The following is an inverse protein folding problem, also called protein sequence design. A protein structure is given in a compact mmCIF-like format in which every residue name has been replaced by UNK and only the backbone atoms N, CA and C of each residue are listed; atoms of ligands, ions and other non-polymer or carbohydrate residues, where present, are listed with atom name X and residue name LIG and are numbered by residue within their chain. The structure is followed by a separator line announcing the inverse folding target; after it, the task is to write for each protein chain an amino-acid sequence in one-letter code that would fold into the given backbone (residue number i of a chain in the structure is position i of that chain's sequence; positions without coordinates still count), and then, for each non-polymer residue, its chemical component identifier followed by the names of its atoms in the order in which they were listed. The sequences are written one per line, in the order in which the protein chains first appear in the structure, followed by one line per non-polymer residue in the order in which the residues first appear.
data_IF_396031154669
#
_entry.id   IF_396031154669
#
_cell.length_a   1.000
_cell.length_b   1.000
_cell.length_c   1.000
_cell.angle_alpha   90.00
_cell.angle_beta   90.00
_cell.angle_gamma   90.00
#
_symmetry.space_group_name_H-M   'P 1'
#
loop_
_entity.id
_entity.type
_entity.pdbx_description
1 polymer ?
#
# COMPACT_ATOMS: atom_id res chain seq x y z
N UNK A 1 -2.76 5.89 23.17
CA UNK A 1 -3.22 6.80 22.88
C UNK A 1 -3.71 6.13 20.89
N UNK A 2 -4.79 5.52 20.48
CA UNK A 2 -4.80 4.79 19.49
C UNK A 2 -5.36 5.84 18.34
N UNK A 3 -4.48 6.32 17.61
CA UNK A 3 -4.89 7.20 16.49
C UNK A 3 -5.16 6.30 15.66
N UNK A 4 -6.72 5.71 15.63
CA UNK A 4 -6.89 5.25 13.97
C UNK A 4 -6.94 6.01 12.93
N UNK A 5 -6.17 5.82 11.90
CA UNK A 5 -5.77 6.51 10.62
C UNK A 5 -6.36 5.53 9.73
N UNK A 6 -7.63 6.09 9.42
CA UNK A 6 -7.82 5.15 8.21
C UNK A 6 -7.23 5.30 6.99
N UNK A 7 -6.32 4.66 6.40
CA UNK A 7 -5.88 5.25 4.76
C UNK A 7 -6.65 4.77 3.82
N UNK A 8 -8.24 4.81 3.95
CA UNK A 8 -9.01 4.54 2.61
C UNK A 8 -10.06 5.95 2.68
N UNK A 9 -10.03 7.32 3.64
CA UNK A 9 -11.22 7.69 3.70
C UNK A 9 -10.66 9.24 2.77
N UNK A 10 -9.71 8.76 2.17
CA UNK A 10 -9.09 10.62 1.36
C UNK A 10 -9.75 9.88 -0.14
N UNK A 11 -9.79 8.50 -0.20
CA UNK A 11 -9.88 7.85 -2.07
C UNK A 11 -11.35 7.29 -1.99
N UNK A 12 -12.40 7.17 -1.19
CA UNK A 12 -13.46 7.20 -0.71
C UNK A 12 -14.68 8.43 -1.29
N UNK A 13 -14.79 9.09 -2.38
CA UNK A 13 -16.24 9.87 -2.24
C UNK A 13 -17.55 9.93 -2.59
N UNK A 14 -17.91 8.27 -2.90
CA UNK A 14 -19.10 7.83 -2.98
C UNK A 14 -19.10 6.42 -2.17
N UNK A 15 -20.37 6.18 -1.84
CA UNK A 15 -20.78 4.71 -1.46
C UNK A 15 -21.77 4.30 -2.41
N UNK A 16 -22.27 3.11 -2.97
CA UNK A 16 -22.93 2.32 -3.78
C UNK A 16 -23.52 1.73 -2.23
N UNK A 17 -24.68 1.94 -1.73
CA UNK A 17 -25.81 1.13 -1.01
C UNK A 17 -26.10 0.12 -1.55
N UNK A 18 -27.06 -1.07 -0.60
CA UNK A 18 -27.06 -2.09 -1.02
C UNK A 18 -28.13 -2.42 -2.50
N UNK A 19 -28.93 -0.99 -2.43
CA UNK A 19 -30.32 -0.98 -3.17
C UNK A 19 -29.70 -0.43 -4.42
N UNK A 20 -28.41 -0.18 -4.36
CA UNK A 20 -27.67 0.39 -5.83
C UNK A 20 -27.65 1.82 -5.75
N UNK A 21 -28.67 2.79 -4.68
CA UNK A 21 -28.65 4.09 -4.28
C UNK A 21 -27.07 4.64 -4.49
N UNK A 22 -26.41 5.56 -5.39
CA UNK A 22 -25.33 6.33 -4.58
C UNK A 22 -25.59 7.34 -3.95
N UNK A 23 -24.66 7.63 -2.89
CA UNK A 23 -24.91 8.63 -2.14
C UNK A 23 -23.40 9.13 -1.51
N UNK A 24 -22.78 10.29 -1.82
CA UNK A 24 -21.67 10.90 -1.07
C UNK A 24 -21.58 10.42 0.08
N UNK A 25 -20.00 9.51 0.02
CA UNK A 25 -19.64 9.29 1.37
C UNK A 25 -19.29 10.04 2.71
N UNK A 26 -20.02 10.68 3.38
CA UNK A 26 -19.83 11.57 4.62
C UNK A 26 -18.59 10.84 4.40
N UNK A 27 -17.38 11.92 5.06
CA UNK A 27 -16.22 11.41 5.43
C UNK A 27 -16.43 11.33 7.15
N UNK A 28 -16.51 9.97 7.54
CA UNK A 28 -16.81 9.74 8.82
C UNK A 28 -15.77 9.68 9.58
N UNK A 29 -14.93 10.70 10.27
CA UNK A 29 -14.06 10.12 11.11
C UNK A 29 -15.15 10.94 11.98
N UNK A 30 -15.63 9.63 13.06
CA UNK A 30 -16.11 9.57 13.90
C UNK A 30 -14.78 10.11 15.58
N UNK A 31 -14.87 10.94 16.50
CA UNK A 31 -14.36 11.07 17.34
C UNK A 31 -15.01 9.99 18.35
N UNK A 32 -15.05 8.87 18.63
CA UNK A 32 -15.93 8.33 19.39
C UNK A 32 -15.72 8.40 20.69
N UNK A 33 -15.15 9.43 21.57
CA UNK A 33 -14.92 9.75 22.99
C UNK A 33 -15.72 10.96 23.14
N UNK A 34 -17.10 11.34 22.90
CA UNK A 34 -18.13 12.51 22.87
C UNK A 34 -19.52 12.15 22.22
N UNK A 35 -20.16 12.60 23.29
CA UNK A 35 -21.46 12.28 23.29
C UNK A 35 -22.06 13.11 21.65
N UNK A 36 -21.57 13.67 20.87
CA UNK A 36 -21.65 14.38 19.16
C UNK A 36 -20.77 14.17 18.64
N UNK A 37 -21.44 13.51 17.55
CA UNK A 37 -20.50 13.36 16.07
C UNK A 37 -20.20 14.42 15.71
N UNK A 38 -18.63 15.34 15.54
CA UNK A 38 -18.42 16.06 14.72
C UNK A 38 -18.11 16.03 13.56
N UNK A 39 -18.33 16.62 12.23
CA UNK A 39 -17.80 16.25 10.74
C UNK A 39 -16.19 16.84 11.18
N UNK A 40 -15.49 15.74 10.57
CA UNK A 40 -14.05 16.57 10.71
C UNK A 40 -13.59 16.96 9.36
N UNK A 41 -13.42 18.36 9.10
CA UNK A 41 -13.29 19.35 8.36
C UNK A 41 -12.60 19.22 7.36
N UNK A 42 -12.48 19.55 6.10
CA UNK A 42 -11.66 18.92 4.67
C UNK A 42 -10.18 19.28 5.35
N UNK A 43 -10.10 20.63 5.79
CA UNK A 43 -8.74 20.50 6.11
C UNK A 43 -8.01 19.97 7.63
N UNK A 44 -8.75 19.01 8.08
CA UNK A 44 -8.79 18.06 9.46
C UNK A 44 -7.60 17.08 8.97
N UNK A 45 -7.33 16.79 7.98
CA UNK A 45 -5.49 16.01 7.28
C UNK A 45 -4.49 17.24 7.49
N UNK A 46 -4.26 16.94 8.96
CA UNK A 46 -2.60 17.37 9.22
C UNK A 46 -2.02 16.55 8.80
N UNK A 47 -1.25 16.92 6.93
CA UNK A 47 -0.20 16.33 7.06
C UNK A 47 0.83 16.89 7.59
N UNK A 48 0.93 15.75 8.67
CA UNK A 48 2.48 15.82 9.20
C UNK A 48 3.47 16.70 8.61
N UNK A 49 3.66 17.37 9.53
CA UNK A 49 5.18 18.26 8.78
C UNK A 49 6.12 17.03 8.52
N UNK A 50 6.99 17.40 7.98
CA UNK A 50 7.77 16.65 6.88
C UNK A 50 8.80 15.83 7.96
N UNK A 51 8.55 14.88 8.60
CA UNK A 51 9.95 14.36 9.90
C UNK A 51 10.41 13.76 8.83
N UNK A 52 12.09 14.60 8.68
CA UNK A 52 13.06 13.82 9.06
C UNK A 52 13.70 13.84 7.28
N UNK A 53 14.37 14.39 7.36
CA UNK A 53 15.79 14.10 6.11
C UNK A 53 16.48 12.81 5.89
N UNK A 54 15.67 11.57 6.70
CA UNK A 54 16.25 10.50 7.09
C UNK A 54 16.52 9.72 5.97
N UNK A 55 17.83 8.89 5.77
CA UNK A 55 17.67 7.57 4.36
C UNK A 55 17.35 6.59 5.30
N UNK A 56 16.46 6.01 6.23
CA UNK A 56 15.82 4.93 6.68
C UNK A 56 14.88 5.37 7.10
N UNK A 57 13.71 4.28 6.95
CA UNK A 57 12.31 4.32 7.01
C UNK A 57 11.96 3.19 7.98
N UNK A 58 11.40 3.22 9.33
CA UNK A 58 11.08 2.04 9.90
C UNK A 58 10.02 1.64 10.11
N UNK A 59 10.00 0.24 10.16
CA UNK A 59 8.45 -0.59 10.00
C UNK A 59 8.37 -1.52 11.58
N UNK A 60 7.62 -1.68 12.02
CA UNK A 60 6.99 -2.59 13.16
C UNK A 60 5.77 -3.04 12.73
N UNK A 61 5.74 -4.58 13.67
CA UNK A 61 4.41 -5.09 14.07
C UNK A 61 3.84 -4.38 15.26
N UNK A 62 2.47 -4.41 15.39
CA UNK A 62 1.98 -4.04 16.45
C UNK A 62 2.41 -4.51 18.22
N UNK A 63 2.88 -5.67 18.32
CA UNK A 63 3.21 -6.64 19.33
C UNK A 63 5.10 -5.87 19.56
N UNK A 64 5.70 -5.36 18.50
CA UNK A 64 7.19 -4.89 18.15
C UNK A 64 8.24 -6.32 18.36
N UNK A 65 7.21 -7.18 17.64
CA UNK A 65 7.83 -8.39 18.09
C UNK A 65 8.70 -8.86 16.20
N UNK A 66 8.39 -8.06 15.45
CA UNK A 66 9.08 -7.80 13.99
C UNK A 66 8.86 -6.02 14.00
N UNK A 67 10.65 -6.06 13.39
CA UNK A 67 11.36 -4.73 13.27
C UNK A 67 12.27 -5.05 12.28
N UNK A 68 12.36 -4.02 11.09
CA UNK A 68 13.04 -3.47 10.33
C UNK A 68 13.19 -2.17 10.04
N UNK A 69 13.72 -1.95 8.63
CA UNK A 69 13.81 -0.62 8.21
C UNK A 69 13.99 -0.91 6.52
N UNK A 70 13.89 0.11 5.84
CA UNK A 70 13.99 0.28 4.46
C UNK A 70 14.54 1.47 4.15
N UNK A 71 15.44 1.47 2.88
CA UNK A 71 16.68 2.75 2.96
C UNK A 71 15.97 3.16 1.62
N UNK A 72 16.10 4.23 1.18
CA UNK A 72 15.94 4.61 -0.12
C UNK A 72 16.42 4.52 -1.06
N UNK A 73 15.93 3.90 -2.37
CA UNK A 73 16.45 3.64 -3.57
C UNK A 73 17.92 3.99 -3.80
N UNK A 74 18.53 2.76 -4.32
CA UNK A 74 20.17 3.35 -4.53
C UNK A 74 20.35 2.31 -5.86
N UNK A 75 21.70 2.31 -6.55
CA UNK A 75 21.72 1.61 -7.70
C UNK A 75 21.99 0.29 -7.59
N UNK A 76 22.02 -0.28 -6.21
CA UNK A 76 21.49 -1.48 -6.03
C UNK A 76 19.97 -2.01 -6.59
N UNK A 77 19.15 -1.10 -6.15
CA UNK A 77 17.71 -1.27 -6.61
C UNK A 77 16.89 -1.04 -7.93
N UNK A 78 18.24 -0.71 -8.55
CA UNK A 78 18.20 -0.66 -10.11
C UNK A 78 18.23 -1.96 -11.03
N UNK A 79 19.16 -2.70 -9.92
CA UNK A 79 19.15 -3.94 -10.85
C UNK A 79 18.39 -5.15 -10.58
N UNK A 80 17.22 -4.82 -9.61
CA UNK A 80 15.97 -5.65 -9.83
C UNK A 80 15.32 -6.11 -10.73
N UNK A 81 15.29 -7.48 -10.68
CA UNK A 81 14.62 -7.17 -12.28
C UNK A 81 12.56 -8.03 -11.46
N UNK A 82 11.38 -7.61 -12.21
CA UNK A 82 10.16 -7.75 -12.06
C UNK A 82 9.75 -8.11 -13.30
N UNK A 83 8.44 -8.61 -14.13
CA UNK A 83 7.56 -8.64 -14.59
C UNK A 83 7.11 -7.43 -14.34
N UNK A 84 5.91 -6.72 -15.30
CA UNK A 84 4.99 -5.88 -14.75
C UNK A 84 4.32 -6.11 -14.02
N UNK A 85 3.47 -5.30 -12.55
CA UNK A 85 2.36 -5.73 -11.44
C UNK A 85 1.09 -5.45 -12.43
N UNK A 86 -0.13 -6.62 -11.88
CA UNK A 86 -1.28 -6.32 -11.98
C UNK A 86 -1.39 -5.21 -11.97
N UNK A 87 -0.74 -3.94 -11.23
CA UNK A 87 -1.35 -2.57 -10.93
C UNK A 87 -1.42 -1.68 -12.54
N UNK A 88 -0.39 -2.46 -13.19
CA UNK A 88 0.12 -1.78 -14.44
C UNK A 88 -0.61 -2.64 -15.73
N UNK A 89 -0.37 -4.21 -15.48
CA UNK A 89 -1.09 -4.69 -16.49
C UNK A 89 -1.63 -5.85 -15.94
N UNK A 90 -2.57 -5.78 -16.25
CA UNK A 90 -4.15 -6.95 -15.81
C UNK A 90 -3.98 -8.17 -15.73
N UNK A 91 -3.99 -9.27 -14.63
CA UNK A 91 -3.32 -10.24 -15.21
C UNK A 91 -4.49 -11.13 -16.20
N UNK A 92 -5.69 -10.87 -17.02
CA UNK A 92 -6.25 -10.84 -17.60
C UNK A 92 -6.13 -10.37 -18.82
N UNK A 93 -5.44 -9.78 -19.03
CA UNK A 93 -5.53 -8.70 -20.37
C UNK A 93 -3.87 -9.42 -21.12
N UNK A 94 -2.67 -8.92 -21.63
CA UNK A 94 -1.64 -8.92 -22.12
C UNK A 94 0.03 -9.66 -21.33
N UNK A 95 0.81 -10.20 -21.68
CA UNK A 95 1.97 -10.65 -21.07
C UNK A 95 2.57 -9.67 -20.29
N UNK A 96 2.18 -9.60 -18.79
CA UNK A 96 3.05 -8.66 -18.18
C UNK A 96 4.83 -8.56 -18.27
N UNK A 97 5.39 -9.35 -19.31
CA UNK A 97 6.66 -9.26 -19.76
C UNK A 97 7.04 -8.29 -19.76
N UNK A 98 8.08 -7.84 -19.11
CA UNK A 98 9.06 -6.31 -18.35
C UNK A 98 10.82 -6.60 -19.08
N UNK A 99 11.15 -7.09 -20.60
CA UNK A 99 12.02 -7.55 -21.48
C UNK A 99 13.35 -6.47 -21.04
N UNK A 100 12.76 -5.02 -20.94
CA UNK A 100 13.35 -3.60 -20.88
C UNK A 100 14.39 -3.74 -19.66
N UNK A 101 13.43 -4.35 -18.19
CA UNK A 101 13.63 -4.14 -17.17
C UNK A 101 13.66 -2.45 -16.73
N UNK A 102 12.31 -2.52 -16.92
CA UNK A 102 11.99 -1.03 -16.58
C UNK A 102 11.45 -0.96 -15.28
N UNK A 103 12.47 0.14 -14.01
CA UNK A 103 12.25 -0.33 -12.73
C UNK A 103 10.79 0.44 -12.22
N UNK A 104 9.45 -0.22 -12.31
CA UNK A 104 8.12 0.17 -12.28
C UNK A 104 7.91 0.93 -10.93
N UNK A 105 8.98 -0.45 -10.02
CA UNK A 105 9.03 -0.15 -8.44
C UNK A 105 9.62 1.32 -8.22
N UNK A 106 10.52 2.05 -9.05
CA UNK A 106 10.59 3.05 -8.59
C UNK A 106 10.54 4.24 -9.09
N UNK A 107 10.13 5.11 -8.28
CA UNK A 107 9.20 6.25 -8.60
C UNK A 107 9.98 7.59 -8.30
N UNK A 108 9.75 8.79 -8.78
CA UNK A 108 9.85 10.44 -7.99
C UNK A 108 11.53 10.85 -8.42
N UNK A 109 11.86 10.20 -9.90
CA UNK A 109 13.50 10.19 -10.09
C UNK A 109 14.51 9.61 -8.85
N UNK A 110 13.90 8.05 -9.18
CA UNK A 110 14.24 6.93 -7.99
C UNK A 110 14.24 7.40 -6.58
N UNK A 111 13.93 8.34 -5.95
CA UNK A 111 13.99 9.08 -4.54
C UNK A 111 13.15 8.19 -3.67
N UNK A 112 11.49 7.59 -4.63
CA UNK A 112 10.46 6.85 -3.79
C UNK A 112 10.07 5.51 -4.61
N UNK A 113 9.58 4.16 -3.50
CA UNK A 113 8.84 3.50 -4.08
C UNK A 113 7.39 3.50 -4.71
N UNK A 114 6.88 2.63 -5.52
CA UNK A 114 5.72 2.45 -6.22
C UNK A 114 4.88 1.97 -4.85
N UNK A 115 3.98 2.32 -4.48
CA UNK A 115 2.86 1.42 -3.52
C UNK A 115 1.48 1.45 -4.17
N UNK A 116 0.51 0.61 -4.04
CA UNK A 116 -0.58 0.19 -4.42
C UNK A 116 -1.69 -0.42 -3.45
N UNK A 117 -2.84 -0.64 -4.19
CA UNK A 117 -4.00 -1.39 -3.01
C UNK A 117 -3.88 -2.69 -4.49
N UNK A 118 -4.44 -3.24 -3.37
CA UNK A 118 -4.63 -5.04 -3.94
C UNK A 118 -5.99 -5.65 -3.48
N UNK A 119 -6.83 -6.37 -3.83
CA UNK A 119 -8.14 -6.83 -3.73
C UNK A 119 -8.45 -7.69 -4.45
N UNK A 120 -7.34 -8.83 -4.38
CA UNK A 120 -6.96 -10.31 -4.91
C UNK A 120 -8.05 -11.05 -4.21
N UNK A 121 -8.21 -11.98 -4.24
CA UNK A 121 -9.26 -13.32 -3.53
C UNK A 121 -7.76 -13.79 -2.11
N UNK A 122 -7.07 -13.69 -2.55
CA UNK A 122 -5.66 -14.38 -1.87
C UNK A 122 -5.89 -13.17 -0.83
N UNK A 123 -5.50 -12.03 -0.95
CA UNK A 123 -5.27 -11.05 -0.23
C UNK A 123 -6.59 -10.98 1.01
N UNK A 124 -7.32 -10.99 0.39
CA UNK A 124 -8.87 -10.95 1.04
C UNK A 124 -9.25 -12.08 2.23
N UNK A 125 -8.62 -13.23 1.87
CA UNK A 125 -8.71 -14.07 2.34
C UNK A 125 -7.44 -15.00 3.44
N UNK A 126 -6.62 -14.29 3.32
CA UNK A 126 -5.26 -14.19 4.30
C UNK A 126 -5.29 -12.89 5.15
N UNK A 127 -5.82 -12.05 5.03
CA UNK A 127 -5.73 -10.39 5.94
C UNK A 127 -6.99 -10.57 6.10
N UNK A 128 -8.18 -10.94 6.06
CA UNK A 128 -9.35 -11.01 6.43
C UNK A 128 -9.59 -9.49 5.97
N UNK A 129 -9.33 -8.96 4.80
CA UNK A 129 -9.70 -7.46 4.83
C UNK A 129 -9.86 -7.27 3.28
N UNK A 130 -10.91 -6.53 2.79
CA UNK A 130 -10.95 -6.19 1.25
C UNK A 130 -10.18 -5.82 0.67
N UNK A 131 -9.26 -4.97 1.10
CA UNK A 131 -7.82 -4.10 0.48
C UNK A 131 -6.57 -4.47 1.46
N UNK A 132 -5.73 -4.37 0.80
CA UNK A 132 -4.62 -4.63 1.18
C UNK A 132 -3.58 -3.05 0.47
N UNK A 133 -2.92 -3.38 1.21
CA UNK A 133 -1.58 -1.86 0.51
C UNK A 133 -0.44 -2.30 0.72
N UNK A 134 0.07 -2.45 -0.40
CA UNK A 134 1.77 -3.06 -0.43
C UNK A 134 2.80 -2.09 -1.43
N UNK A 135 3.25 -2.00 -0.92
CA UNK A 135 4.82 -1.11 -1.06
C UNK A 135 6.05 -1.88 -1.70
N UNK A 136 6.01 -1.69 -2.98
CA UNK A 136 6.99 -2.47 -3.78
C UNK A 136 8.37 -2.08 -3.55
N UNK A 137 9.75 -2.83 -2.45
CA UNK A 137 10.53 -2.62 -2.17
C UNK A 137 11.83 -3.60 -2.68
N UNK A 138 12.59 -3.26 -3.33
CA UNK A 138 13.96 -4.20 -3.48
C UNK A 138 14.36 -4.12 -1.97
N UNK A 139 15.43 -6.48 -2.19
CA UNK A 139 15.00 -6.85 -1.23
C UNK A 139 16.73 -6.19 -0.81
N UNK A 140 17.14 -6.10 -1.24
CA UNK A 140 18.25 -5.30 -0.91
C UNK A 140 18.56 -3.67 -0.33
N UNK A 141 16.69 -3.37 -0.32
CA UNK A 141 16.94 -2.15 0.57
C UNK A 141 16.36 -2.46 1.97
N UNK A 142 16.01 -3.45 2.11
CA UNK A 142 15.26 -3.92 3.75
C UNK A 142 16.16 -4.70 4.45
N UNK A 143 16.41 -3.89 5.69
CA UNK A 143 17.55 -4.43 6.60
C UNK A 143 16.60 -5.27 8.29
N UNK A 144 17.29 -5.70 8.49
CA UNK A 144 17.00 -5.98 10.59
C UNK A 144 17.57 -4.87 11.16
N UNK A 145 17.05 -4.79 12.05
CA UNK A 145 17.65 -3.46 13.49
C UNK A 145 18.92 -2.99 13.83
N UNK A 146 19.78 -4.43 13.54
CA UNK A 146 20.96 -4.56 13.55
C UNK A 146 22.03 -4.08 12.36
N UNK A 147 21.22 -3.81 11.35
CA UNK A 147 21.97 -3.69 9.81
C UNK A 147 22.01 -4.84 8.84
N UNK A 148 21.79 -6.09 9.48
CA UNK A 148 22.18 -7.19 8.57
C UNK A 148 20.98 -6.81 7.10
N UNK A 149 21.35 -7.87 6.07
CA UNK A 149 20.39 -7.56 4.97
C UNK A 149 19.43 -8.64 5.10
N UNK A 150 17.99 -8.63 4.87
CA UNK A 150 16.75 -8.91 4.87
C UNK A 150 16.75 -11.04 4.55
N UNK A 151 16.58 -11.42 5.24
CA UNK A 151 16.73 -12.67 4.90
C UNK A 151 15.29 -13.93 5.69
N UNK A 152 14.25 -13.09 5.63
CA UNK A 152 12.94 -13.58 5.93
C UNK A 152 12.97 -14.07 7.44
N UNK A 153 14.44 -14.22 8.26
CA UNK A 153 14.04 -14.81 9.80
C UNK A 153 14.44 -13.04 10.90
N UNK A 154 13.05 -12.84 11.37
CA UNK A 154 12.88 -11.17 11.37
C UNK A 154 12.51 -11.73 13.40
N UNK A 155 12.65 -11.66 14.37
CA UNK A 155 11.80 -11.87 15.42
C UNK A 155 11.08 -12.78 15.65
N UNK A 156 9.45 -12.57 15.95
CA UNK A 156 8.45 -13.54 15.91
C UNK A 156 7.83 -14.04 14.33
N UNK A 157 8.55 -13.70 13.26
CA UNK A 157 8.27 -14.14 11.98
C UNK A 157 7.88 -15.21 11.38
N UNK A 158 6.87 -15.54 10.86
CA UNK A 158 6.83 -16.90 9.91
C UNK A 158 6.29 -16.58 9.11
N UNK A 159 6.42 -17.93 8.50
CA UNK A 159 6.63 -17.60 6.85
C UNK A 159 5.21 -18.93 6.51
N UNK A 160 4.46 -18.73 5.49
CA UNK A 160 3.25 -19.33 5.00
C UNK A 160 3.57 -19.50 3.33
N UNK A 161 3.69 -20.73 3.22
CA UNK A 161 3.73 -20.63 2.07
C UNK A 161 2.50 -20.54 1.12
N UNK A 162 1.47 -19.62 0.41
CA UNK A 162 0.42 -19.52 0.06
C UNK A 162 0.16 -20.27 -1.39
N UNK A 163 0.82 -20.33 -2.23
CA UNK A 163 0.93 -21.38 -3.25
C UNK A 163 2.02 -21.90 -3.65
N UNK A 164 2.36 -22.91 -4.42
CA UNK A 164 3.91 -22.82 -5.34
C UNK A 164 4.68 -21.52 -5.25
N UNK A 165 6.00 -21.58 -5.13
CA UNK A 165 6.57 -20.42 -5.06
C UNK A 165 6.24 -19.18 -4.54
N UNK A 166 5.29 -18.96 -3.75
CA UNK A 166 4.68 -17.90 -3.24
C UNK A 166 4.46 -17.65 -1.80
N UNK A 167 5.19 -17.10 -0.92
CA UNK A 167 5.23 -16.93 0.72
C UNK A 167 4.84 -15.57 1.20
N UNK A 168 3.95 -15.85 2.40
CA UNK A 168 3.60 -14.82 3.45
C UNK A 168 3.99 -14.71 4.31
N UNK A 169 4.78 -13.48 4.73
CA UNK A 169 5.71 -13.44 6.58
C UNK A 169 4.66 -12.34 7.17
N UNK A 170 4.12 -13.58 8.42
CA UNK A 170 3.34 -12.82 9.43
C UNK A 170 4.26 -12.55 10.88
N UNK A 171 3.97 -11.57 11.46
CA UNK A 171 4.21 -12.13 13.17
C UNK A 171 3.57 -12.83 13.52
N UNK A 172 4.06 -13.96 14.12
CA UNK A 172 3.72 -15.07 14.54
C UNK A 172 2.82 -14.58 16.36
N UNK A 173 3.35 -13.67 16.86
CA UNK A 173 2.59 -12.88 17.50
C UNK A 173 1.23 -12.75 18.09
N UNK A 174 1.40 -11.43 16.84
CA UNK A 174 0.19 -10.58 17.13
C UNK A 174 -0.56 -10.72 15.29
N UNK A 175 -0.09 -11.47 14.81
CA UNK A 175 -0.78 -11.68 13.22
C UNK A 175 -0.74 -11.06 12.28
N UNK A 176 0.00 -9.77 12.60
CA UNK A 176 0.21 -8.78 11.29
C UNK A 176 1.05 -8.75 10.28
N UNK A 177 0.50 -8.58 9.61
CA UNK A 177 1.18 -9.16 7.51
C UNK A 177 2.46 -8.02 7.68
N UNK A 178 3.68 -8.87 6.79
CA UNK A 178 5.30 -8.32 6.95
C UNK A 178 5.13 -8.06 5.55
N UNK A 179 5.33 -9.74 4.85
CA UNK A 179 5.59 -9.42 3.29
C UNK A 179 5.03 -10.15 2.57
N UNK A 180 5.01 -10.24 1.36
CA UNK A 180 5.01 -10.52 0.29
C UNK A 180 6.08 -10.98 -0.47
N UNK A 181 6.00 -12.44 -0.83
CA UNK A 181 7.32 -12.35 -2.05
C UNK A 181 6.76 -14.03 -2.96
N UNK A 182 7.73 -14.34 -3.90
CA UNK A 182 7.61 -15.20 -5.10
C UNK A 182 8.71 -15.33 -5.91
N UNK A 183 9.08 -16.73 -6.03
CA UNK A 183 10.04 -17.00 -6.64
C UNK A 183 10.48 -16.49 -8.24
N UNK A 184 8.99 -15.82 -8.97
CA UNK A 184 8.88 -14.96 -10.10
C UNK A 184 10.11 -13.94 -9.84
N UNK A 185 10.03 -13.21 -8.89
CA UNK A 185 10.62 -11.73 -8.49
C UNK A 185 11.14 -12.01 -6.95
N UNK A 186 12.14 -12.56 -7.03
CA UNK A 186 12.53 -12.91 -5.29
C UNK A 186 13.43 -11.88 -4.70
N UNK A 187 13.67 -10.70 -5.68
CA UNK A 187 14.45 -9.51 -5.51
C UNK A 187 13.48 -8.59 -5.13
N UNK A 188 12.01 -8.52 -5.15
CA UNK A 188 11.12 -7.34 -5.62
C UNK A 188 10.10 -7.80 -4.10
N UNK A 189 10.18 -7.41 -2.79
CA UNK A 189 9.24 -7.76 -2.21
C UNK A 189 8.53 -6.28 -1.59
N UNK A 190 6.93 -7.23 -2.02
CA UNK A 190 6.07 -6.48 -1.26
C UNK A 190 5.81 -6.51 0.62
N UNK A 191 5.70 -4.84 0.61
CA UNK A 191 5.81 -5.03 1.88
C UNK A 191 4.64 -3.76 2.82
N UNK A 192 3.39 -4.33 3.58
CA UNK A 192 2.98 -4.04 3.75
C UNK A 192 2.73 -2.83 4.50
N UNK A 193 2.02 -1.76 4.14
CA UNK A 193 2.29 -0.24 4.18
C UNK A 193 1.77 -0.08 5.67
N UNK A 194 0.94 -0.95 6.28
CA UNK A 194 0.22 -0.17 7.54
C UNK A 194 2.10 -0.72 8.92
N UNK A 195 2.98 -1.50 8.60
CA UNK A 195 3.78 -1.37 9.61
C UNK A 195 4.76 -0.30 9.64
N UNK A 196 4.70 0.62 8.37
CA UNK A 196 5.72 1.73 8.08
C UNK A 196 5.35 3.11 9.14
N UNK A 197 6.69 3.77 9.28
CA UNK A 197 6.32 4.65 10.21
C UNK A 197 5.13 5.72 10.35
N UNK A 198 4.88 5.39 11.56
CA UNK A 198 3.18 6.17 12.06
C UNK A 198 4.03 7.75 11.34
N UNK A 199 5.03 8.73 11.80
CA UNK A 199 5.22 10.10 11.84
C UNK A 199 5.52 10.26 10.07
N UNK A 200 5.61 9.64 9.48
CA UNK A 200 5.17 9.93 7.78
C UNK A 200 4.38 9.62 7.71
N UNK A 201 2.59 9.18 8.20
CA UNK A 201 1.34 9.05 8.49
C UNK A 201 1.19 7.96 7.31
N UNK A 202 -0.54 7.93 7.57
CA UNK A 202 -0.68 6.79 6.96
C UNK A 202 -0.77 6.42 5.46
N UNK A 203 -0.57 7.26 4.53
CA UNK A 203 0.13 6.88 3.43
C UNK A 203 1.75 7.26 3.16
N UNK A 204 2.47 7.66 3.92
CA UNK A 204 4.07 7.47 3.96
C UNK A 204 4.24 8.00 2.62
N UNK A 205 3.92 9.50 2.49
CA UNK A 205 3.80 9.96 1.01
C UNK A 205 5.36 10.49 0.80
N UNK A 206 6.58 10.73 1.95
CA UNK A 206 7.71 11.23 1.72
C UNK A 206 8.65 9.30 1.08
N UNK A 207 7.94 8.47 1.30
CA UNK A 207 8.83 7.96 0.75
C UNK A 207 8.39 6.79 -0.73
N UNK A 208 6.54 7.09 -0.73
CA UNK A 208 5.77 6.01 -1.15
C UNK A 208 4.86 7.13 -2.37
N UNK A 209 5.51 6.78 -3.55
CA UNK A 209 4.40 7.04 -4.64
C UNK A 209 3.30 5.86 -4.99
N UNK A 210 2.20 6.50 -4.87
CA UNK A 210 0.67 5.82 -5.11
C UNK A 210 0.43 5.63 -6.40
N UNK A 211 0.06 4.15 -6.73
CA UNK A 211 -0.32 4.10 -8.06
C UNK A 211 -1.97 4.52 -7.76
N UNK A 212 -2.49 4.86 -9.03
CA UNK A 212 -4.02 5.78 -9.03
C UNK A 212 -4.47 5.17 -10.20
N UNK A 213 -4.33 4.71 -11.10
CA UNK A 213 -5.03 4.52 -12.07
C UNK A 213 -5.70 2.88 -11.93
N UNK A 214 -5.39 2.01 -11.19
CA UNK A 214 -6.07 0.86 -11.12
C UNK A 214 -5.88 0.81 -9.69
N UNK A 215 -7.07 -0.16 -9.09
CA UNK A 215 -6.87 -1.09 -8.10
C UNK A 215 -6.53 -2.55 -8.53
N UNK A 216 -5.14 -3.31 -7.77
CA UNK A 216 -4.90 -4.25 -8.45
C UNK A 216 -6.21 -5.70 -8.05
N UNK A 217 -5.90 -6.40 -9.13
CA UNK A 217 -7.32 -7.45 -8.72
C UNK A 217 -8.93 -7.13 -8.93
N UNK A 218 -8.99 -5.75 -9.09
CA UNK A 218 -10.49 -5.17 -9.07
C UNK A 218 -11.15 -6.09 -9.33
N UNK A 219 -11.40 -7.11 -10.64
CA UNK A 219 -12.18 -8.09 -11.05
C UNK A 219 -12.59 -8.70 -9.93
N UNK A 220 -11.70 -8.98 -9.34
CA UNK A 220 -11.69 -10.53 -7.87
C UNK A 220 -12.32 -9.71 -6.74
N UNK A 221 -12.54 -8.52 -6.53
CA UNK A 221 -13.07 -7.51 -5.85
C UNK A 221 -14.73 -8.35 -5.15
N UNK A 222 -15.03 -8.72 -3.87
CA UNK A 222 -16.23 -9.18 -3.74
C UNK A 222 -17.11 -7.49 -3.90
N UNK A 223 -16.77 -6.65 -2.87
CA UNK A 223 -17.18 -5.76 -2.61
C UNK A 223 -16.85 -4.97 -3.88
N UNK A 224 -17.92 -5.28 -5.33
CA UNK A 224 -17.82 -4.15 -6.60
C UNK A 224 -17.68 -2.92 -6.55
N UNK A 225 -19.10 -2.51 -5.85
CA UNK A 225 -18.67 -0.82 -5.49
C UNK A 225 -18.30 -0.04 -4.93
N UNK A 226 -17.84 -1.26 -3.37
CA UNK A 226 -16.40 -0.05 -3.03
C UNK A 226 -15.16 -0.36 -3.57
N UNK A 227 -14.60 -1.54 -4.37
CA UNK A 227 -13.22 -1.17 -5.06
C UNK A 227 -13.31 -0.39 -6.20
N UNK A 228 -14.60 -0.16 -7.05
CA UNK A 228 -14.94 1.00 -7.89
C UNK A 228 -14.99 2.69 -7.27
N UNK A 229 -14.87 2.64 -5.97
CA UNK A 229 -15.61 4.04 -5.62
C UNK A 229 -14.02 4.50 -4.82
N UNK A 230 -13.35 3.49 -4.72
CA UNK A 230 -11.47 3.15 -4.82
C UNK A 230 -10.69 3.61 -5.71
N UNK A 231 -11.20 3.25 -6.74
CA UNK A 231 -10.22 3.41 -7.90
C UNK A 231 -10.73 4.76 -8.34
N UNK A 232 -11.91 5.05 -8.60
CA UNK A 232 -12.51 6.47 -8.69
C UNK A 232 -11.94 7.33 -8.15
N UNK A 233 -11.65 7.42 -6.54
CA UNK A 233 -10.94 8.35 -5.69
C UNK A 233 -9.59 8.44 -5.56
N UNK A 234 -8.95 7.30 -6.27
CA UNK A 234 -7.55 7.19 -6.44
C UNK A 234 -7.39 8.17 -7.92
N UNK A 235 -7.97 7.96 -9.26
CA UNK A 235 -7.87 8.37 -10.17
C UNK A 235 -8.16 10.26 -10.22
N UNK A 236 -8.94 10.53 -9.16
CA UNK A 236 -9.52 12.07 -9.18
C UNK A 236 -8.17 12.57 -8.32
N UNK A 237 -7.79 11.66 -7.19
CA UNK A 237 -6.72 12.27 -6.48
C UNK A 237 -5.36 12.22 -7.15
N UNK A 238 -5.21 11.44 -8.00
CA UNK A 238 -4.25 11.52 -8.98
C UNK A 238 -4.09 12.40 -9.93
N UNK A 239 -5.08 13.29 -10.54
CA UNK A 239 -5.29 13.79 -11.27
C UNK A 239 -5.23 15.48 -10.78
N UNK A 240 -5.45 15.36 -9.60
CA UNK A 240 -5.09 17.24 -9.04
C UNK A 240 -4.15 17.00 -8.16
N UNK A 241 -3.06 15.84 -8.15
CA UNK A 241 -1.64 16.29 -7.89
C UNK A 241 -1.27 16.75 -8.92
N UNK A 242 -1.28 16.03 -9.81
CA UNK A 242 -0.90 16.62 -11.41
C UNK A 242 -1.47 18.06 -12.22
N UNK A 243 -1.95 18.39 -11.46
CA UNK A 243 -2.60 20.19 -11.21
C UNK A 243 -3.69 19.63 -12.74
N UNK A 244 -4.22 18.28 -13.37
CA UNK A 244 -5.59 18.61 -14.03
C UNK A 244 -6.90 19.05 -13.05
N UNK A 245 -7.43 19.44 -13.50
CA UNK A 245 -9.27 20.12 -13.19
C UNK A 245 -10.01 18.70 -12.82
N UNK A 246 -10.95 18.71 -12.20
CA UNK A 246 -11.41 17.29 -11.94
C UNK A 246 -12.68 17.15 -13.38
N UNK A 247 -13.17 18.31 -14.06
CA UNK A 247 -13.56 18.49 -14.62
C UNK A 247 -13.51 17.39 -16.02
N UNK A 248 -11.93 17.10 -16.55
CA UNK A 248 -11.26 16.51 -17.51
C UNK A 248 -11.58 14.83 -17.28
N UNK A 249 -11.93 14.52 -16.69
CA UNK A 249 -11.28 13.05 -16.08
C UNK A 249 -12.78 12.31 -16.35
N UNK A 250 -13.62 12.54 -17.14
CA UNK A 250 -15.07 11.75 -17.17
C UNK A 250 -15.17 11.98 -18.65
N UNK A 251 -14.95 10.45 -19.67
CA UNK A 251 -15.16 10.50 -20.41
C UNK A 251 -15.54 8.95 -20.94
#
# INVERSE_FOLDING_TARGET
MFKIFLLYIVWFHEIVDADGTKRPLKRWMLNDRGEKAEFVPENSLQTLEKISSGDKLKAQCHCGGVKFYITRPNEASKKVQSPFPDLQVPYHSHSNANPENKTWWLRDNDTKYLAGTCTCTSCRQNLGMEIQTWAFVPKCNIFKEDGSPLDFHLGTMKTYPSSEGVFREFCGKCGATVFWHCEERPELIDVSVGLLDLEEGARVEGWLDWWTDRVSFEEMAVSRSLVASLEDGLKKWGAKRQGVEAQDIVS
#
